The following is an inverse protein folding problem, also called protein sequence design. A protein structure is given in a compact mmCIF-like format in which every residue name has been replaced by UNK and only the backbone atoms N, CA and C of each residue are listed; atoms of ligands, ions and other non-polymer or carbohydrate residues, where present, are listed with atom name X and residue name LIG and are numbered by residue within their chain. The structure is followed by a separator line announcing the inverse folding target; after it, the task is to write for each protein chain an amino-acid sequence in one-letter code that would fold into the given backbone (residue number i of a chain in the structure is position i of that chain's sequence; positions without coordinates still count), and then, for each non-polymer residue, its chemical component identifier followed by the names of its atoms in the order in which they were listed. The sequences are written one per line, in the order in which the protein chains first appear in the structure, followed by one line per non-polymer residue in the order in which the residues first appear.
data_IF_586676618644
#
_entry.id   IF_586676618644
#
_cell.length_a   1.000
_cell.length_b   1.000
_cell.length_c   1.000
_cell.angle_alpha   90.00
_cell.angle_beta   90.00
_cell.angle_gamma   90.00
#
_symmetry.space_group_name_H-M   'P 1'
#
loop_
_entity.id
_entity.type
_entity.pdbx_description
1 polymer ?
#
# COMPACT_ATOMS: atom_id res chain seq x y z
N UNK A 1 -2.12 -30.24 -12.64
CA UNK A 1 -1.21 -28.60 -12.96
C UNK A 1 0.60 -29.06 -13.19
N UNK A 2 0.99 -28.34 -14.24
CA UNK A 2 2.56 -28.70 -14.64
C UNK A 2 3.23 -26.90 -13.86
N UNK A 3 3.54 -27.10 -12.82
CA UNK A 3 4.38 -26.41 -12.36
C UNK A 3 5.47 -25.37 -13.36
N UNK A 4 5.97 -26.07 -14.59
CA UNK A 4 6.65 -25.56 -15.54
C UNK A 4 5.84 -24.47 -16.63
N UNK A 5 4.68 -25.31 -16.85
CA UNK A 5 3.46 -24.22 -17.43
C UNK A 5 3.07 -23.22 -16.57
N UNK A 6 2.88 -23.74 -15.43
CA UNK A 6 2.34 -22.15 -14.89
C UNK A 6 3.40 -21.15 -14.91
N UNK A 7 4.78 -21.50 -14.38
CA UNK A 7 5.61 -20.71 -14.67
C UNK A 7 6.31 -19.71 -15.82
N UNK A 8 5.31 -20.41 -17.15
CA UNK A 8 5.90 -19.95 -18.62
C UNK A 8 4.36 -18.71 -18.70
N UNK A 9 3.73 -19.12 -18.20
CA UNK A 9 2.29 -18.51 -18.45
C UNK A 9 2.28 -17.03 -17.40
N UNK A 10 3.02 -16.52 -16.21
CA UNK A 10 3.22 -15.86 -15.50
C UNK A 10 4.39 -15.12 -16.15
N UNK A 11 5.16 -15.41 -16.63
CA UNK A 11 6.58 -15.16 -17.57
C UNK A 11 5.69 -14.18 -18.81
N UNK A 12 4.64 -14.68 -19.53
CA UNK A 12 3.88 -13.91 -20.29
C UNK A 12 3.11 -12.74 -19.86
N UNK A 13 2.44 -12.68 -18.96
CA UNK A 13 1.85 -12.02 -18.76
C UNK A 13 2.83 -10.66 -18.04
N UNK A 14 3.63 -11.14 -17.40
CA UNK A 14 4.68 -9.99 -17.01
C UNK A 14 5.27 -9.17 -18.29
N UNK A 15 5.81 -9.55 -19.38
CA UNK A 15 6.18 -8.75 -20.40
C UNK A 15 5.07 -8.01 -20.62
N UNK A 16 3.52 -7.94 -20.57
CA UNK A 16 2.73 -7.36 -21.32
C UNK A 16 2.44 -6.31 -20.27
N UNK A 17 3.15 -5.94 -18.75
CA UNK A 17 2.84 -5.28 -17.86
C UNK A 17 4.11 -3.62 -18.03
N UNK A 18 2.60 -3.05 -18.90
CA UNK A 18 3.23 -1.29 -18.54
C UNK A 18 3.10 -0.52 -16.94
N UNK A 19 2.72 -1.03 -16.44
CA UNK A 19 2.47 -0.25 -14.95
C UNK A 19 3.70 -0.48 -14.06
N UNK A 20 4.51 0.34 -13.86
CA UNK A 20 5.47 0.39 -13.02
C UNK A 20 5.08 0.02 -11.64
N UNK A 21 3.69 0.79 -10.97
CA UNK A 21 3.44 -0.07 -9.69
C UNK A 21 3.09 -1.50 -9.49
N UNK A 22 2.06 -2.04 -10.43
CA UNK A 22 1.86 -3.17 -10.83
C UNK A 22 3.10 -4.10 -10.56
N UNK A 23 4.32 -3.48 -11.51
CA UNK A 23 5.24 -4.56 -11.40
C UNK A 23 6.19 -4.57 -9.74
N UNK A 24 6.46 -3.87 -9.60
CA UNK A 24 6.66 -3.34 -7.98
C UNK A 24 5.67 -4.14 -6.66
N UNK A 25 4.43 -4.03 -7.12
CA UNK A 25 3.84 -5.20 -6.15
C UNK A 25 4.02 -6.87 -6.18
N UNK A 26 4.16 -6.87 -7.94
CA UNK A 26 4.85 -8.44 -8.12
C UNK A 26 5.93 -8.65 -7.67
N UNK A 27 7.03 -7.99 -7.57
CA UNK A 27 8.21 -8.11 -7.30
C UNK A 27 8.16 -8.32 -5.25
N UNK A 28 7.05 -7.63 -4.56
CA UNK A 28 7.13 -7.90 -3.40
C UNK A 28 6.61 -9.25 -3.02
N UNK A 29 5.42 -9.74 -3.85
CA UNK A 29 5.41 -11.18 -3.58
C UNK A 29 6.24 -12.12 -3.98
N UNK A 30 6.82 -12.32 -5.03
CA UNK A 30 7.93 -12.94 -5.52
C UNK A 30 9.09 -13.00 -4.45
N UNK A 31 9.46 -11.85 -4.43
CA UNK A 31 10.63 -11.55 -3.36
C UNK A 31 10.09 -10.88 -2.10
N UNK A 32 9.92 -12.48 -1.20
CA UNK A 32 9.25 -12.52 0.04
C UNK A 32 10.55 -11.45 1.28
N UNK A 33 11.49 -11.00 0.74
CA UNK A 33 12.19 -10.16 1.56
C UNK A 33 12.53 -8.34 0.88
N UNK A 34 11.70 -8.28 0.42
CA UNK A 34 11.72 -6.99 -0.51
C UNK A 34 10.79 -5.71 0.70
N UNK A 35 11.47 -5.34 1.50
CA UNK A 35 10.65 -4.20 2.21
C UNK A 35 10.83 -2.93 1.63
N UNK A 36 9.54 -2.98 0.58
CA UNK A 36 9.00 -1.87 -0.17
C UNK A 36 9.09 -0.25 0.56
N UNK A 37 9.03 -1.05 2.11
CA UNK A 37 9.40 0.93 2.71
C UNK A 37 10.59 1.13 2.21
N UNK A 38 11.80 0.53 1.74
CA UNK A 38 13.13 1.26 1.52
C UNK A 38 13.15 2.19 0.44
N UNK A 39 11.92 1.75 -0.54
CA UNK A 39 11.92 2.47 -1.56
C UNK A 39 11.01 3.59 -1.85
N UNK A 40 10.07 3.62 -0.72
CA UNK A 40 9.53 5.04 -0.26
C UNK A 40 9.76 6.48 -0.64
N UNK A 41 9.64 7.09 -1.41
CA UNK A 41 10.07 8.80 -1.31
C UNK A 41 10.10 8.48 0.81
N UNK A 42 11.62 10.25 0.81
CA UNK A 42 11.74 10.27 2.18
C UNK A 42 10.02 10.69 3.00
N UNK A 43 9.96 11.73 1.83
CA UNK A 43 8.58 12.76 2.06
C UNK A 43 7.25 11.61 2.64
N UNK A 44 7.41 10.68 1.75
CA UNK A 44 6.21 9.25 2.73
C UNK A 44 6.22 8.86 3.72
N UNK A 45 7.77 8.25 3.61
CA UNK A 45 8.56 7.89 5.00
C UNK A 45 8.29 8.53 6.45
N UNK A 46 9.09 9.88 5.79
CA UNK A 46 8.43 11.12 6.98
C UNK A 46 6.78 11.03 7.37
N UNK A 47 6.05 10.87 6.82
CA UNK A 47 4.20 11.13 6.95
C UNK A 47 4.35 10.00 7.41
N UNK A 48 4.67 8.52 7.61
CA UNK A 48 4.11 7.35 8.19
C UNK A 48 4.65 7.45 9.08
N UNK A 49 6.16 7.69 9.61
CA UNK A 49 6.39 7.87 11.00
C UNK A 49 6.04 9.30 11.92
N UNK A 50 5.28 10.15 11.13
CA UNK A 50 4.41 11.42 12.00
C UNK A 50 3.29 10.34 12.11
N UNK A 51 2.83 10.00 11.46
CA UNK A 51 0.99 9.18 11.27
C UNK A 51 0.97 7.90 12.77
N UNK A 52 2.08 7.24 12.64
CA UNK A 52 2.75 6.54 13.52
C UNK A 52 2.55 7.04 15.26
N UNK A 53 3.50 8.38 15.16
CA UNK A 53 3.34 8.97 16.33
C UNK A 53 1.91 9.53 16.93
N UNK A 54 1.22 9.92 16.07
CA UNK A 54 -0.05 10.74 16.06
C UNK A 54 -1.35 9.56 16.79
N UNK A 55 -0.88 8.17 16.06
CA UNK A 55 -1.43 7.10 17.01
C UNK A 55 -1.20 6.74 18.29
N UNK A 56 0.66 6.82 18.59
CA UNK A 56 0.77 6.59 20.23
C UNK A 56 0.50 7.58 20.68
N UNK A 57 0.62 8.60 20.43
CA UNK A 57 -0.30 10.01 21.36
C UNK A 57 -1.70 10.14 21.26
N UNK A 58 -2.54 9.50 20.43
CA UNK A 58 -4.17 9.19 21.19
C UNK A 58 -4.72 10.35 19.92
N UNK A 59 -3.90 11.15 18.82
CA UNK A 59 -4.06 11.94 18.10
C UNK A 59 -4.96 11.06 17.01
N UNK A 60 -5.31 9.97 17.15
CA UNK A 60 -6.46 9.20 16.29
C UNK A 60 -7.97 9.63 16.21
N UNK A 61 -8.57 9.77 15.36
CA UNK A 61 -10.14 9.25 15.37
C UNK A 61 -11.30 8.41 14.97
N UNK A 62 -11.55 7.95 15.61
CA UNK A 62 -12.89 6.97 14.98
C UNK A 62 -13.14 7.96 13.33
N UNK A 63 -13.72 6.67 12.60
CA UNK A 63 -14.26 6.88 11.26
C UNK A 63 -15.72 7.89 11.55
N UNK A 64 -16.37 6.73 12.74
CA UNK A 64 -17.52 7.20 13.42
C UNK A 64 -17.80 8.39 14.08
N UNK A 65 -16.67 9.08 14.71
CA UNK A 65 -16.62 10.23 15.70
C UNK A 65 -16.23 11.41 14.17
N UNK A 66 -15.55 10.94 13.24
CA UNK A 66 -15.53 12.15 12.05
C UNK A 66 -16.69 12.55 11.41
N UNK A 67 -17.33 11.21 11.18
CA UNK A 67 -18.65 11.33 10.20
C UNK A 67 -19.69 12.16 10.92
N UNK A 68 -19.58 11.75 12.30
CA UNK A 68 -20.62 12.34 12.93
C UNK A 68 -20.47 14.39 12.92
N UNK A 69 -19.41 14.50 13.12
CA UNK A 69 -18.98 15.93 13.03
C UNK A 69 -19.26 16.38 12.04
N UNK A 70 -18.75 16.26 10.80
CA UNK A 70 -19.22 16.30 9.37
C UNK A 70 -20.48 16.16 8.84
N UNK A 71 -21.08 15.60 9.49
CA UNK A 71 -22.80 15.66 9.00
C UNK A 71 -23.53 16.45 10.27
N UNK A 72 -22.90 17.04 11.34
CA UNK A 72 -23.41 18.02 12.39
C UNK A 72 -23.06 19.26 12.06
N UNK A 73 -21.66 19.07 11.49
CA UNK A 73 -21.03 21.10 10.85
C UNK A 73 -21.46 21.08 9.95
N UNK A 74 -21.71 20.68 8.54
CA UNK A 74 -21.79 20.66 6.85
C UNK A 74 -23.36 20.04 6.27
N UNK A 75 -23.45 19.41 7.12
CA UNK A 75 -25.41 18.63 7.05
C UNK A 75 -24.99 17.69 5.48
N UNK A 76 -23.71 17.05 5.30
CA UNK A 76 -23.61 16.08 4.06
C UNK A 76 -23.71 15.00 5.32
#
# INVERSE_FOLDING_TARGET
MDLQAEKIELVKLLLEVEDEQTLNEIKAVLHHDYDFYDDLPEAVKDSIEQALEDVEKGNVRSHEEVIKEMKSKYGI
#
